data_IF_491605991627
#
_entry.id   IF_491605991627
#
_cell.length_a   1.000
_cell.length_b   1.000
_cell.length_c   1.000
_cell.angle_alpha   90.00
_cell.angle_beta   90.00
_cell.angle_gamma   90.00
#
_symmetry.space_group_name_H-M   'P 1'
#
loop_
_entity.id
_entity.type
_entity.pdbx_description
1 polymer ?
#
# COMPACT_ATOMS: atom_id res chain seq x y z
N UNK A 1 30.21 2.48 -1.58
CA UNK A 1 29.79 2.54 -0.56
C UNK A 1 28.02 3.41 -0.89
N UNK A 2 27.26 2.82 -1.72
CA UNK A 2 26.06 3.45 -2.44
C UNK A 2 25.71 4.60 -1.13
N UNK A 3 25.26 6.21 -1.92
CA UNK A 3 24.55 6.70 -0.51
C UNK A 3 23.35 6.71 -0.29
N UNK A 4 22.92 6.36 1.12
CA UNK A 4 21.39 5.69 1.57
C UNK A 4 20.58 6.88 1.17
N UNK A 5 20.32 8.13 0.01
CA UNK A 5 19.69 9.15 -0.36
C UNK A 5 19.19 9.10 -1.79
N UNK A 6 19.84 7.91 -2.28
CA UNK A 6 19.55 7.57 -4.01
C UNK A 6 19.05 6.20 -3.56
N UNK A 7 18.01 5.76 -3.01
CA UNK A 7 17.83 4.30 -2.98
C UNK A 7 16.68 4.30 -4.39
N UNK A 8 16.61 3.92 -5.79
CA UNK A 8 15.63 3.85 -6.67
C UNK A 8 14.43 2.74 -6.67
N UNK A 9 14.42 2.19 -5.31
CA UNK A 9 13.57 1.20 -4.95
C UNK A 9 12.48 1.61 -4.12
N UNK A 10 11.32 1.29 -3.61
CA UNK A 10 10.18 1.75 -3.03
C UNK A 10 9.57 0.32 -2.21
N UNK A 11 9.24 0.42 -0.98
CA UNK A 11 8.75 -0.40 -0.27
C UNK A 11 7.10 -1.33 -1.04
N UNK A 12 7.20 -2.38 -1.09
CA UNK A 12 6.39 -2.99 -2.09
C UNK A 12 4.76 -2.70 -1.95
N UNK A 13 4.34 -2.59 -0.50
CA UNK A 13 3.22 -2.22 0.10
C UNK A 13 2.78 -0.16 -0.08
N UNK A 14 4.05 0.08 0.07
CA UNK A 14 3.94 1.80 -0.39
C UNK A 14 2.97 1.65 -1.74
N UNK A 15 4.34 0.86 -2.30
CA UNK A 15 3.80 1.38 -4.40
C UNK A 15 2.57 0.79 -4.51
N UNK A 16 1.91 -0.44 -3.61
CA UNK A 16 0.35 -0.57 -3.61
C UNK A 16 -0.59 0.64 -3.45
N UNK A 17 0.02 0.83 -2.30
CA UNK A 17 -1.10 2.05 -1.99
C UNK A 17 -1.29 2.96 -3.04
N UNK A 18 0.04 3.58 -3.83
CA UNK A 18 0.30 4.75 -4.80
C UNK A 18 -0.77 4.32 -6.34
N UNK A 19 -0.59 2.70 -6.27
CA UNK A 19 -1.50 2.11 -7.15
C UNK A 19 -2.96 2.33 -7.05
N UNK A 20 -3.19 1.89 -5.99
CA UNK A 20 -4.81 2.04 -5.62
C UNK A 20 -4.94 2.95 -5.87
N UNK A 21 -4.23 4.68 -4.79
CA UNK A 21 -4.53 5.80 -5.00
C UNK A 21 -5.14 6.51 -6.47
N UNK A 22 -4.26 5.93 -7.14
CA UNK A 22 -4.61 6.21 -9.11
C UNK A 22 -6.15 5.60 -9.16
N UNK A 23 -6.68 4.46 -8.77
CA UNK A 23 -7.85 3.73 -9.25
C UNK A 23 -8.79 4.71 -8.22
N UNK A 24 -8.77 5.26 -7.00
CA UNK A 24 -9.51 6.05 -6.25
C UNK A 24 -9.35 7.63 -6.81
N UNK A 25 -8.68 7.95 -7.85
CA UNK A 25 -8.36 9.12 -8.20
C UNK A 25 -9.35 9.12 -9.54
N UNK A 26 -9.61 8.14 -10.10
CA UNK A 26 -10.38 7.66 -11.41
C UNK A 26 -11.68 8.15 -11.07
N UNK A 27 -11.93 7.62 -9.99
CA UNK A 27 -13.12 7.17 -9.27
C UNK A 27 -13.76 8.59 -8.62
N UNK A 28 -13.05 9.81 -8.43
CA UNK A 28 -12.70 11.23 -8.55
C UNK A 28 -12.91 12.20 -9.43
N UNK A 29 -12.62 11.66 -10.74
CA UNK A 29 -12.28 12.65 -11.91
C UNK A 29 -13.48 12.85 -12.71
N UNK A 30 -13.87 14.28 -13.14
CA UNK A 30 -15.12 14.48 -13.54
C UNK A 30 -15.06 14.13 -15.28
N UNK A 31 -14.26 14.33 -15.99
CA UNK A 31 -13.82 13.45 -17.20
C UNK A 31 -14.25 12.13 -17.25
N UNK A 32 -14.11 11.05 -16.33
CA UNK A 32 -14.84 9.79 -16.36
C UNK A 32 -16.17 9.61 -16.35
N UNK A 33 -16.88 9.04 -17.30
CA UNK A 33 -18.34 8.94 -17.31
C UNK A 33 -18.41 8.29 -15.73
N UNK A 34 -20.64 8.93 -15.32
CA UNK A 34 -20.43 8.53 -14.00
C UNK A 34 -20.67 7.16 -13.71
N UNK A 35 -20.62 6.76 -14.69
CA UNK A 35 -20.70 4.85 -14.33
C UNK A 35 -19.34 4.41 -13.95
N UNK A 36 -18.54 4.56 -15.03
CA UNK A 36 -17.01 4.19 -14.57
C UNK A 36 -16.48 4.38 -13.39
N UNK A 37 -16.73 5.88 -13.06
CA UNK A 37 -16.47 6.17 -11.40
C UNK A 37 -17.18 5.48 -10.64
N UNK A 38 -18.53 5.42 -10.13
CA UNK A 38 -18.42 4.33 -9.91
C UNK A 38 -18.07 3.02 -9.55
N UNK A 39 -17.60 2.54 -10.92
CA UNK A 39 -16.92 1.09 -10.79
C UNK A 39 -15.35 1.39 -10.35
N UNK A 40 -15.04 2.37 -10.82
CA UNK A 40 -14.02 2.79 -9.79
C UNK A 40 -13.53 2.34 -8.32
N UNK A 41 -14.68 3.41 -7.60
CA UNK A 41 -15.07 3.35 -6.40
C UNK A 41 -15.40 1.81 -5.82
N UNK A 42 -16.01 1.57 -6.53
CA UNK A 42 -16.15 -0.39 -5.95
C UNK A 42 -14.74 -1.33 -6.28
N UNK A 43 -14.14 -0.92 -7.31
CA UNK A 43 -12.71 -1.35 -7.38
C UNK A 43 -11.70 -1.21 -6.36
N UNK A 44 -11.86 0.17 -6.00
CA UNK A 44 -11.04 0.64 -4.97
C UNK A 44 -11.51 0.21 -3.79
N UNK A 45 -12.35 -0.04 -3.27
CA UNK A 45 -12.61 -0.47 -2.06
C UNK A 45 -12.61 -2.09 -1.98
N UNK A 46 -12.93 -2.69 -2.61
CA UNK A 46 -12.65 -4.45 -3.40
C UNK A 46 -11.07 -4.80 -2.92
N UNK A 47 -10.03 -3.74 -3.63
CA UNK A 47 -8.71 -3.45 -3.43
C UNK A 47 -7.96 -3.28 -1.84
N UNK A 48 -8.94 -2.27 -1.18
CA UNK A 48 -8.49 -2.13 0.27
C UNK A 48 -8.78 -3.31 1.02
N UNK A 49 -10.04 -4.13 0.77
CA UNK A 49 -10.31 -4.93 1.61
C UNK A 49 -9.33 -6.32 1.49
N UNK A 50 -8.76 -6.92 0.20
CA UNK A 50 -8.11 -7.38 0.18
C UNK A 50 -7.05 -7.20 0.48
N UNK A 51 -6.12 -5.31 0.55
CA UNK A 51 -4.98 -5.36 1.18
C UNK A 51 -5.31 -5.58 2.80
N UNK A 52 -5.76 -5.61 2.71
CA UNK A 52 -6.16 -5.80 4.69
C UNK A 52 -5.76 -6.77 5.10
N UNK A 53 -7.15 -7.25 4.60
CA UNK A 53 -7.11 -8.68 4.74
C UNK A 53 -5.79 -9.75 4.37
N UNK A 54 -4.99 -9.77 3.24
CA UNK A 54 -4.48 -10.91 2.68
C UNK A 54 -2.62 -9.93 3.19
N UNK A 55 -2.65 -8.80 3.03
CA UNK A 55 -1.28 -8.13 3.18
C UNK A 55 -0.66 -7.79 4.40
N UNK A 56 -1.82 -6.55 4.75
CA UNK A 56 -1.29 -5.97 6.14
C UNK A 56 -1.14 -7.40 7.01
N UNK A 57 -2.50 -8.30 6.54
CA UNK A 57 -2.50 -9.57 7.71
C UNK A 57 -1.17 -10.38 7.75
N UNK A 58 -0.59 -10.49 6.93
CA UNK A 58 0.38 -11.24 5.94
C UNK A 58 1.85 -10.39 6.90
N UNK A 59 1.59 -9.29 6.90
CA UNK A 59 2.73 -8.54 8.15
C UNK A 59 2.68 -8.44 9.28
N UNK A 60 1.25 -8.47 9.62
CA UNK A 60 1.10 -8.78 11.19
C UNK A 60 1.40 -10.16 11.34
N UNK A 61 0.81 -11.49 11.04
CA UNK A 61 1.84 -12.51 11.27
C UNK A 61 3.20 -12.22 11.48
N UNK A 62 3.85 -11.85 10.66
CA UNK A 62 5.38 -11.37 10.51
C UNK A 62 5.65 -10.97 11.83
N UNK A 63 5.03 -9.98 12.21
CA UNK A 63 5.31 -8.98 13.84
C UNK A 63 5.26 -10.41 14.95
N UNK A 64 5.16 -11.16 14.74
CA UNK A 64 4.11 -12.64 15.99
C UNK A 64 5.24 -13.64 16.00
N UNK A 65 5.96 -13.42 14.85
CA UNK A 65 7.45 -14.60 14.56
C UNK A 65 8.83 -13.74 15.53
N UNK A 66 9.33 -14.53 16.00
CA UNK A 66 10.27 -14.55 16.68
C UNK A 66 11.79 -14.19 15.79
N UNK A 67 11.32 -13.93 14.02
CA UNK A 67 12.63 -13.58 13.33
C UNK A 67 11.76 -11.88 13.04
N UNK A 68 12.60 -11.14 13.03
CA UNK A 68 12.40 -9.69 12.57
C UNK A 68 13.25 -9.74 11.26
N UNK A 69 12.20 -10.69 10.03
CA UNK A 69 12.24 -10.52 8.76
C UNK A 69 12.22 -9.36 8.49
N UNK A 70 13.39 -8.66 7.90
CA UNK A 70 13.44 -7.47 7.19
C UNK A 70 12.40 -7.52 5.76
N UNK A 71 12.33 -6.28 5.14
CA UNK A 71 12.12 -6.39 3.50
C UNK A 71 13.35 -6.55 3.21
N UNK A 72 14.03 -6.80 1.81
CA UNK A 72 14.85 -7.16 1.09
C UNK A 72 15.60 -5.65 0.64
N UNK A 73 14.37 -5.20 0.74
CA UNK A 73 15.16 -3.81 -0.44
C UNK A 73 15.28 -2.60 0.20
N UNK A 74 13.50 -2.22 1.26
CA UNK A 74 13.91 -1.32 2.11
C UNK A 74 14.46 -1.60 3.25
N UNK A 75 14.41 -2.87 3.91
CA UNK A 75 15.21 -3.04 4.97
C UNK A 75 14.51 -2.76 6.63
N UNK A 76 12.81 -2.29 6.32
CA UNK A 76 12.10 -2.18 6.88
C UNK A 76 11.80 -3.65 7.73
N UNK A 77 11.18 -3.64 9.00
CA UNK A 77 10.73 -4.81 9.55
C UNK A 77 9.26 -4.86 9.39
N UNK A 78 8.49 -5.39 9.41
CA UNK A 78 6.83 -5.85 9.50
C UNK A 78 6.27 -4.81 10.45
N UNK A 79 6.56 -4.36 11.48
CA UNK A 79 6.00 -3.30 12.39
C UNK A 79 6.43 -1.90 11.56
N UNK A 80 7.41 -2.04 10.97
CA UNK A 80 7.96 -0.51 10.69
C UNK A 80 7.20 -0.25 8.96
N UNK A 81 6.90 -1.22 8.38
CA UNK A 81 6.25 -1.29 7.38
C UNK A 81 4.36 -0.89 7.67
N UNK A 82 3.90 -1.70 8.53
CA UNK A 82 2.25 -1.51 8.99
C UNK A 82 2.23 -0.21 9.09
N UNK A 83 3.69 0.23 9.83
CA UNK A 83 3.21 2.12 10.97
C UNK A 83 3.53 2.99 9.55
N UNK A 84 4.05 2.79 8.57
CA UNK A 84 4.05 3.35 7.16
C UNK A 84 3.51 3.52 6.09
N UNK A 85 2.40 2.41 6.42
CA UNK A 85 1.65 1.84 5.80
C UNK A 85 -0.10 3.21 6.35
N UNK A 86 -0.35 3.15 7.38
CA UNK A 86 -1.15 3.64 8.35
C UNK A 86 -1.76 5.23 7.92
N UNK A 87 -0.81 5.96 8.18
CA UNK A 87 -0.45 7.50 7.17
C UNK A 87 -1.05 7.44 5.89
N UNK A 88 -0.69 6.71 5.06
CA UNK A 88 -0.73 6.90 3.71
C UNK A 88 -2.37 6.51 3.55
N UNK A 89 -3.08 5.19 3.70
CA UNK A 89 -3.98 5.37 4.22
C UNK A 89 -5.23 6.34 4.82
N UNK A 90 -4.94 6.82 5.53
CA UNK A 90 -5.54 8.21 6.17
C UNK A 90 -5.24 9.21 4.96
N UNK A 91 -4.89 8.77 4.64
CA UNK A 91 -4.72 10.39 3.05
C UNK A 91 -5.67 9.88 1.84
N UNK A 92 -6.63 8.69 1.66
CA UNK A 92 -6.89 8.31 0.56
C UNK A 92 -8.54 8.36 0.42
#
# INVERSE_FOLDING_TARGET
MENPSESIFINRELSWLDFDSRVLALAKEKSVPLAERIKFAAIFGSNMDEFFMVRVGSLYDQTLLKNNKLDIVTHMTPSEQIAAITPRVAEL
#
